data_IF_784220732788
#
_entry.id   IF_784220732788
#
_cell.length_a   1.000
_cell.length_b   1.000
_cell.length_c   1.000
_cell.angle_alpha   90.00
_cell.angle_beta   90.00
_cell.angle_gamma   90.00
#
_symmetry.space_group_name_H-M   'P 1'
#
loop_
_entity.id
_entity.type
_entity.pdbx_description
1 polymer ?
#
# COMPACT_ATOMS: atom_id res chain seq x y z
N UNK A 1 -51.62 3.80 -6.07
CA UNK A 1 -50.38 5.11 -5.81
C UNK A 1 -49.36 5.04 -5.22
N UNK A 2 -48.39 5.39 -6.52
CA UNK A 2 -46.78 5.52 -5.88
C UNK A 2 -47.05 5.73 -4.58
N UNK A 3 -45.92 5.73 -3.89
CA UNK A 3 -44.23 4.73 -3.79
C UNK A 3 -43.09 6.29 -2.97
N UNK A 4 -43.18 6.06 -1.67
CA UNK A 4 -42.01 6.37 -1.02
C UNK A 4 -41.40 5.84 0.26
N UNK A 5 -40.53 5.21 -0.59
CA UNK A 5 -39.68 4.27 0.48
C UNK A 5 -38.54 5.78 0.70
N UNK A 6 -38.60 6.67 2.10
CA UNK A 6 -37.68 7.01 2.84
C UNK A 6 -36.30 6.75 2.12
N UNK A 7 -35.85 7.79 2.39
CA UNK A 7 -34.38 7.72 1.75
C UNK A 7 -33.47 6.71 2.89
N UNK A 8 -32.83 6.43 2.00
CA UNK A 8 -31.30 5.62 2.46
C UNK A 8 -30.31 7.35 2.90
N UNK A 9 -29.97 7.77 3.62
CA UNK A 9 -29.20 8.47 4.59
C UNK A 9 -27.47 7.79 4.07
N UNK A 10 -26.81 7.76 2.86
CA UNK A 10 -25.21 7.54 3.18
C UNK A 10 -25.22 8.07 4.21
N UNK A 11 -24.60 6.89 5.34
CA UNK A 11 -24.19 7.23 6.36
C UNK A 11 -22.46 6.96 5.49
N UNK A 12 -21.69 8.26 5.15
CA UNK A 12 -20.48 8.72 4.83
C UNK A 12 -19.63 7.16 5.91
N UNK A 13 -19.34 6.05 5.20
CA UNK A 13 -18.52 5.68 5.86
C UNK A 13 -16.86 6.21 6.08
N UNK A 14 -16.75 6.48 7.35
CA UNK A 14 -15.26 6.72 7.81
C UNK A 14 -14.63 5.36 7.41
N UNK A 15 -13.54 5.74 6.32
CA UNK A 15 -13.06 4.77 5.55
C UNK A 15 -12.06 4.22 6.95
N UNK A 16 -11.79 2.93 6.97
CA UNK A 16 -10.68 2.60 7.93
C UNK A 16 -9.08 2.98 7.42
N UNK A 17 -8.33 2.97 8.64
CA UNK A 17 -6.61 3.09 7.83
C UNK A 17 -6.35 1.95 7.43
N UNK A 18 -6.53 0.75 7.23
CA UNK A 18 -6.17 0.10 5.93
C UNK A 18 -6.91 0.25 4.82
N UNK A 19 -8.44 0.61 4.72
CA UNK A 19 -8.89 0.98 3.11
C UNK A 19 -8.50 2.47 3.05
N UNK A 20 -8.13 3.13 3.76
CA UNK A 20 -7.16 4.49 3.13
C UNK A 20 -6.36 3.96 3.03
N UNK A 21 -5.23 3.41 3.58
CA UNK A 21 -4.01 2.93 2.77
C UNK A 21 -4.24 2.01 1.71
N UNK A 22 -5.25 1.14 1.46
CA UNK A 22 -5.21 0.61 0.19
C UNK A 22 -5.85 1.51 -0.78
N UNK A 23 -6.72 2.31 -0.73
CA UNK A 23 -7.16 3.31 -1.91
C UNK A 23 -5.33 4.01 -2.44
N UNK A 24 -4.46 4.10 -1.55
CA UNK A 24 -3.64 5.22 -1.74
C UNK A 24 -2.66 4.36 -2.94
N UNK A 25 -2.08 2.90 -2.21
CA UNK A 25 -1.77 1.93 -2.99
C UNK A 25 -2.34 1.98 -4.37
N UNK A 26 -4.03 1.28 -4.38
CA UNK A 26 -4.76 1.46 -5.27
C UNK A 26 -4.66 2.58 -6.47
N UNK A 27 -4.25 4.02 -6.14
CA UNK A 27 -4.37 5.05 -6.75
C UNK A 27 -3.04 5.31 -7.39
N UNK A 28 -2.15 4.18 -7.15
CA UNK A 28 -0.83 4.16 -7.92
C UNK A 28 -0.80 4.25 -9.76
N UNK A 29 0.08 5.13 -10.47
CA UNK A 29 -0.18 4.62 -11.64
C UNK A 29 1.15 3.83 -12.16
N UNK A 30 0.71 2.78 -13.15
CA UNK A 30 1.95 1.84 -13.69
C UNK A 30 3.17 2.88 -13.91
N UNK A 31 4.37 1.93 -13.08
CA UNK A 31 5.62 2.06 -12.69
C UNK A 31 5.89 3.27 -11.70
N UNK A 32 4.96 3.24 -10.88
CA UNK A 32 5.01 4.80 -9.86
C UNK A 32 4.92 3.57 -8.80
N UNK A 33 5.67 4.37 -7.81
CA UNK A 33 6.20 3.40 -6.26
C UNK A 33 5.17 4.61 -5.53
N UNK A 34 5.09 3.62 -3.73
CA UNK A 34 5.24 4.52 -2.81
C UNK A 34 6.50 3.35 -1.71
N UNK A 35 6.94 4.47 -1.12
CA UNK A 35 7.43 3.93 -0.34
C UNK A 35 7.15 3.95 1.45
N UNK A 36 7.23 2.51 2.50
CA UNK A 36 6.80 2.71 3.59
C UNK A 36 8.14 2.70 4.61
N UNK A 37 7.77 2.69 5.67
CA UNK A 37 8.72 2.76 7.01
C UNK A 37 7.97 1.82 7.85
N UNK A 38 8.70 0.72 8.25
CA UNK A 38 7.81 -0.09 9.75
C UNK A 38 8.02 0.50 10.86
N UNK A 39 7.72 -0.19 11.61
CA UNK A 39 8.34 -0.20 13.17
C UNK A 39 10.19 -0.61 13.34
N UNK A 40 10.36 -0.07 14.47
CA UNK A 40 12.14 0.04 14.46
C UNK A 40 12.97 -1.61 14.63
N UNK A 41 11.69 -2.38 14.95
CA UNK A 41 11.97 -3.58 15.50
C UNK A 41 12.65 -4.39 14.22
N UNK A 42 12.27 -3.81 13.12
CA UNK A 42 12.78 -4.43 11.56
C UNK A 42 13.63 -4.15 11.04
N UNK A 43 14.81 -5.36 10.78
CA UNK A 43 16.43 -5.55 10.23
C UNK A 43 16.46 -4.69 8.82
N UNK A 44 15.54 -4.80 7.84
CA UNK A 44 14.84 -4.31 6.67
C UNK A 44 13.53 -3.47 7.07
N UNK A 45 13.15 -1.91 7.10
CA UNK A 45 12.06 -1.87 7.72
C UNK A 45 11.56 -0.58 6.58
N UNK A 46 11.86 -0.63 5.13
CA UNK A 46 11.66 0.21 4.02
C UNK A 46 11.07 -0.97 3.15
N UNK A 47 9.92 -0.77 3.09
CA UNK A 47 8.77 -1.17 1.90
C UNK A 47 8.61 -0.35 0.38
N UNK A 48 8.78 -0.72 -0.54
CA UNK A 48 8.42 0.00 -1.98
C UNK A 48 7.38 -0.79 -2.29
N UNK A 49 6.72 0.11 -2.73
CA UNK A 49 5.41 -0.80 -3.71
C UNK A 49 5.36 -0.10 -4.78
N UNK A 50 5.52 -0.86 -5.94
CA UNK A 50 5.46 -0.35 -7.25
C UNK A 50 3.99 -1.63 -7.63
N UNK A 51 3.21 -0.26 -8.43
CA UNK A 51 2.37 -0.55 -9.77
C UNK A 51 2.92 -1.35 -10.76
N UNK A 52 3.22 -2.42 -10.89
CA UNK A 52 3.38 -3.20 -12.01
C UNK A 52 3.40 -2.62 -13.53
N UNK A 53 4.49 -2.19 -14.17
CA UNK A 53 3.65 -1.63 -15.77
C UNK A 53 3.32 -2.74 -16.35
N UNK A 54 3.37 -4.01 -16.73
CA UNK A 54 3.44 -5.27 -17.08
C UNK A 54 1.91 -5.15 -17.34
N UNK A 55 1.34 -5.20 -16.07
CA UNK A 55 -0.08 -5.56 -15.53
C UNK A 55 -0.57 -4.37 -15.80
N UNK A 56 -2.12 -4.87 -17.00
CA UNK A 56 -2.88 -6.57 -16.77
C UNK A 56 -2.19 -7.40 -17.48
N UNK A 57 -1.16 -7.49 -18.44
CA UNK A 57 -0.53 -7.98 -19.15
C UNK A 57 0.25 -8.96 -18.76
N UNK A 58 1.30 -9.13 -17.82
CA UNK A 58 1.72 -10.35 -17.10
C UNK A 58 1.81 -10.12 -16.10
N UNK A 59 1.92 -10.70 -15.17
CA UNK A 59 2.44 -11.02 -13.58
C UNK A 59 1.55 -10.78 -12.92
N UNK A 60 1.43 -9.74 -11.74
CA UNK A 60 0.84 -8.85 -10.68
C UNK A 60 0.39 -7.71 -10.72
N UNK A 61 -0.89 -7.26 -10.11
CA UNK A 61 -1.01 -5.63 -10.31
C UNK A 61 0.19 -4.73 -9.30
N UNK A 62 0.81 -5.17 -8.43
CA UNK A 62 1.71 -5.01 -7.20
C UNK A 62 2.69 -5.69 -7.30
N UNK A 63 3.89 -5.05 -6.92
CA UNK A 63 5.51 -5.56 -6.66
C UNK A 63 5.78 -4.93 -5.34
N UNK A 64 5.87 -5.48 -4.48
CA UNK A 64 6.54 -4.96 -2.67
C UNK A 64 8.12 -5.71 -3.16
N UNK A 65 8.54 -4.51 -2.91
CA UNK A 65 10.60 -4.67 -2.57
C UNK A 65 10.41 -4.57 -0.92
N UNK A 66 11.43 -5.42 -0.32
CA UNK A 66 12.09 -4.97 1.06
C UNK A 66 13.61 -4.38 0.88
N UNK A 67 13.56 -3.59 1.91
CA UNK A 67 15.16 -3.22 1.91
C UNK A 67 15.70 -2.37 3.14
N UNK A 68 17.08 -2.59 3.64
CA UNK A 68 17.39 -2.31 4.73
C UNK A 68 17.91 -0.71 4.94
N UNK A 69 17.83 -0.13 6.21
CA UNK A 69 18.34 1.57 6.57
C UNK A 69 19.58 1.49 5.86
N UNK A 70 19.73 2.59 4.75
CA UNK A 70 21.38 2.67 5.09
C UNK A 70 21.77 4.33 6.06
N UNK A 71 22.73 4.32 5.77
CA UNK A 71 23.70 5.15 6.77
C UNK A 71 22.94 6.86 7.19
N UNK A 72 22.44 6.98 6.33
CA UNK A 72 21.09 8.26 7.05
C UNK A 72 19.90 7.80 7.35
N UNK A 73 19.59 6.54 7.36
CA UNK A 73 18.18 5.61 8.07
C UNK A 73 16.93 6.44 6.72
N UNK A 74 18.02 6.31 5.84
CA UNK A 74 16.97 6.22 4.31
C UNK A 74 17.05 4.76 3.65
N UNK A 75 16.20 4.83 2.72
CA UNK A 75 16.13 3.07 1.90
C UNK A 75 17.67 3.46 0.84
N UNK A 76 18.17 2.20 1.67
CA UNK A 76 19.45 1.52 1.34
C UNK A 76 20.18 1.70 -0.07
N UNK A 77 19.09 1.73 -1.15
CA UNK A 77 19.05 1.61 -2.91
C UNK A 77 19.30 -0.01 -3.20
N UNK A 78 19.32 -1.18 -2.06
CA UNK A 78 19.42 -2.54 -2.23
C UNK A 78 18.29 -2.97 -2.25
N UNK A 79 17.47 -3.06 -2.77
CA UNK A 79 15.70 -3.49 -2.92
C UNK A 79 15.76 -4.60 -3.59
N UNK A 80 15.44 -6.05 -2.89
CA UNK A 80 14.70 -7.30 -2.81
C UNK A 80 13.35 -7.34 -3.04
N UNK A 81 13.18 -8.40 -4.27
CA UNK A 81 11.61 -8.60 -4.13
C UNK A 81 10.92 -9.15 -3.50
N UNK A 82 9.73 -8.94 -3.03
CA UNK A 82 9.42 -9.41 -1.47
C UNK A 82 8.34 -10.60 -1.67
N UNK A 83 7.95 -9.95 -2.52
CA UNK A 83 5.71 -10.50 -2.71
C UNK A 83 5.47 -9.46 -3.85
N UNK A 84 4.17 -10.54 -4.89
CA UNK A 84 3.56 -9.59 -5.49
C UNK A 84 2.15 -10.22 -5.25
N UNK A 85 1.33 -9.37 -5.29
CA UNK A 85 -0.30 -9.00 -5.02
C UNK A 85 -1.25 -8.94 -6.32
N UNK A 86 -2.47 -8.28 -6.60
CA UNK A 86 -3.40 -8.00 -6.65
C UNK A 86 -4.00 -7.18 -6.25
N UNK A 87 -4.01 -7.25 -4.86
CA UNK A 87 -4.76 -6.71 -4.14
C UNK A 87 -3.87 -5.80 -2.72
N UNK A 88 -3.93 -4.58 -3.03
CA UNK A 88 -3.92 -3.61 -1.98
C UNK A 88 -4.06 -3.68 -0.51
N UNK A 89 -5.20 -4.06 -0.09
CA UNK A 89 -5.98 -4.38 1.19
C UNK A 89 -4.65 -5.17 1.78
N UNK A 90 -4.04 -6.54 0.92
CA UNK A 90 -3.46 -7.26 1.51
C UNK A 90 -1.88 -6.59 1.91
N UNK A 91 -1.23 -5.77 1.38
CA UNK A 91 -0.31 -4.72 1.37
C UNK A 91 -0.75 -3.83 2.67
N UNK A 92 -1.62 -3.21 2.74
CA UNK A 92 -2.30 -2.21 3.63
C UNK A 92 -2.23 -3.08 5.01
N UNK A 93 -2.96 -3.77 5.41
CA UNK A 93 -3.32 -4.73 6.24
C UNK A 93 -1.91 -5.20 6.58
N UNK A 94 -1.03 -5.95 6.19
CA UNK A 94 0.75 -6.55 6.61
C UNK A 94 1.46 -4.84 6.92
N UNK A 95 1.38 -3.84 6.34
CA UNK A 95 2.08 -2.80 6.66
C UNK A 95 1.60 -2.33 8.07
N UNK A 96 0.75 -2.01 8.37
CA UNK A 96 -0.07 -1.68 9.59
C UNK A 96 -0.11 -2.51 10.82
N UNK A 97 -0.63 -4.31 10.44
CA UNK A 97 0.16 -4.72 11.71
C UNK A 97 1.83 -5.06 11.82
N UNK A 98 2.43 -3.94 11.01
CA UNK A 98 3.80 -3.62 11.69
C UNK A 98 4.06 -2.18 11.76
N UNK A 99 3.52 -1.45 12.00
CA UNK A 99 3.59 -0.22 12.42
C UNK A 99 4.04 0.83 11.57
N UNK A 100 3.65 0.28 10.00
CA UNK A 100 4.21 0.99 8.86
C UNK A 100 3.42 1.93 8.89
N UNK A 101 4.24 3.09 7.99
CA UNK A 101 3.47 4.36 7.73
C UNK A 101 3.80 4.36 6.21
N UNK A 102 3.66 5.54 5.67
CA UNK A 102 4.45 6.49 4.53
C UNK A 102 5.40 7.14 5.00
N UNK A 103 6.51 6.51 3.98
CA UNK A 103 7.84 7.50 4.08
C UNK A 103 8.07 8.38 3.55
N UNK A 104 7.91 9.73 3.88
CA UNK A 104 8.41 11.02 3.09
C UNK A 104 9.68 11.13 3.14
N UNK A 105 10.39 11.44 2.21
CA UNK A 105 11.92 11.34 2.89
C UNK A 105 12.75 13.18 3.03
#
# INVERSE_FOLDING_TARGET
MFGHKEGATVKEKTLSPKDLMAQQIDALEAGKELVFRLGEIYVKPFVTVVQSPEYPGKGKKFVAFQEGAGPDNKPGGKRGKFWETNNAKDIAGWILEREGHIYVG
#
